data_IF_578124573625
#
_entry.id   IF_578124573625
#
_cell.length_a   1.000
_cell.length_b   1.000
_cell.length_c   1.000
_cell.angle_alpha   90.00
_cell.angle_beta   90.00
_cell.angle_gamma   90.00
#
_symmetry.space_group_name_H-M   'P 1'
#
loop_
_entity.id
_entity.type
_entity.pdbx_description
1 polymer ?
#
# COMPACT_ATOMS: atom_id res chain seq x y z
N UNK A 1 -2.34 18.15 7.41
CA UNK A 1 -2.87 17.52 6.76
C UNK A 1 -2.30 17.14 4.95
N UNK A 2 -1.54 18.29 4.56
CA UNK A 2 -1.02 18.40 2.98
C UNK A 2 0.59 17.64 3.36
N UNK A 3 1.22 17.97 4.30
CA UNK A 3 2.61 17.28 4.73
C UNK A 3 2.57 15.93 4.90
N UNK A 4 1.19 15.56 5.60
CA UNK A 4 1.01 13.76 5.78
C UNK A 4 1.36 13.34 4.78
N UNK A 5 0.15 14.14 4.06
CA UNK A 5 0.02 13.24 2.57
C UNK A 5 0.99 13.00 1.46
N UNK A 6 2.23 13.96 1.67
CA UNK A 6 3.76 13.92 1.27
C UNK A 6 4.16 12.93 1.62
N UNK A 7 4.28 12.75 2.78
CA UNK A 7 5.25 11.30 3.50
C UNK A 7 4.54 9.79 3.40
N UNK A 8 3.11 10.11 2.94
CA UNK A 8 2.55 8.73 2.76
C UNK A 8 2.17 8.56 1.31
N UNK A 9 2.84 9.69 0.40
CA UNK A 9 2.12 9.40 -0.65
C UNK A 9 2.78 8.00 -1.29
N UNK A 10 4.16 7.96 -1.00
CA UNK A 10 5.20 6.16 -1.04
C UNK A 10 4.27 5.15 -1.08
N UNK A 11 3.53 5.05 -0.40
CA UNK A 11 2.48 4.03 0.67
C UNK A 11 1.53 3.73 -1.07
N UNK A 12 0.88 4.98 -1.79
CA UNK A 12 -0.11 4.88 -2.17
C UNK A 12 0.50 4.58 -3.55
N UNK A 13 1.32 4.88 -3.97
CA UNK A 13 2.24 4.42 -5.52
C UNK A 13 2.75 2.95 -5.16
N UNK A 14 3.54 2.65 -4.33
CA UNK A 14 3.68 1.47 -4.08
C UNK A 14 2.95 0.17 -3.83
N UNK A 15 1.77 0.70 -3.50
CA UNK A 15 0.17 -0.10 -3.21
C UNK A 15 -0.40 0.00 -5.17
N UNK A 16 -0.39 0.18 -5.95
CA UNK A 16 -1.04 0.67 -6.45
C UNK A 16 -0.21 -0.05 -8.31
N UNK A 17 0.87 0.35 -7.73
CA UNK A 17 2.11 -0.45 -9.44
C UNK A 17 1.63 -1.38 -9.20
N UNK A 18 1.66 -2.71 -8.14
CA UNK A 18 1.74 -3.90 -8.65
C UNK A 18 -0.01 -4.51 -9.45
N UNK A 19 -0.82 -3.73 -9.60
CA UNK A 19 -1.83 -3.40 -10.27
C UNK A 19 -1.49 -3.09 -11.71
N UNK A 20 -1.04 -2.23 -11.82
CA UNK A 20 0.04 -1.96 -13.61
C UNK A 20 0.93 -2.42 -13.96
N UNK A 21 2.03 -3.19 -13.27
CA UNK A 21 2.79 -4.14 -13.48
C UNK A 21 2.87 -5.45 -13.71
N UNK A 22 1.54 -5.60 -12.23
CA UNK A 22 1.35 -7.30 -12.35
C UNK A 22 2.35 -8.48 -12.21
N UNK A 23 2.19 -9.38 -12.73
CA UNK A 23 3.98 -10.45 -12.64
C UNK A 23 2.53 -11.41 -13.18
N UNK A 24 3.66 -12.82 -13.80
CA UNK A 24 2.82 -13.71 -14.13
C UNK A 24 3.35 -15.08 -12.76
N UNK A 25 4.34 -15.04 -11.78
CA UNK A 25 5.19 -15.65 -11.09
C UNK A 25 4.44 -15.49 -9.68
N UNK A 26 3.25 -16.24 -8.94
CA UNK A 26 3.01 -15.98 -7.70
C UNK A 26 3.69 -16.16 -6.79
N UNK A 27 3.93 -15.31 -5.27
CA UNK A 27 4.70 -15.41 -4.59
C UNK A 27 4.52 -16.98 -3.95
N UNK A 28 3.10 -17.27 -3.93
CA UNK A 28 2.68 -18.72 -3.18
C UNK A 28 3.18 -19.91 -3.79
N UNK A 29 3.74 -19.65 -5.27
CA UNK A 29 4.27 -20.81 -6.21
C UNK A 29 6.03 -20.90 -5.81
N UNK A 30 6.49 -19.62 -5.35
CA UNK A 30 7.84 -19.46 -5.28
C UNK A 30 8.11 -20.03 -3.61
N UNK A 31 7.15 -20.01 -2.65
CA UNK A 31 7.54 -20.47 -1.15
C UNK A 31 6.61 -22.09 -1.29
N UNK A 32 6.03 -22.90 -2.48
CA UNK A 32 5.34 -23.80 -1.71
C UNK A 32 4.33 -23.79 -1.38
N UNK A 33 3.53 -22.75 -1.09
CA UNK A 33 2.73 -23.34 -0.20
C UNK A 33 1.74 -21.54 -0.40
N UNK A 34 0.23 -22.03 -0.19
CA UNK A 34 -0.70 -21.05 -0.48
C UNK A 34 -1.57 -20.06 0.33
N UNK A 35 -0.77 -19.33 0.34
CA UNK A 35 -0.16 -17.95 1.83
C UNK A 35 -1.47 -17.25 1.15
N UNK A 36 -1.08 -16.21 0.06
CA UNK A 36 -2.07 -15.04 -0.08
C UNK A 36 -3.05 -15.02 -1.44
N UNK A 37 -2.50 -16.18 -2.19
CA UNK A 37 -3.34 -16.31 -3.04
C UNK A 37 -2.45 -15.70 -4.81
N UNK A 38 -3.18 -16.34 -5.92
CA UNK A 38 -2.42 -16.44 -7.09
C UNK A 38 -1.97 -14.15 -7.49
N UNK A 39 -2.53 -13.56 -7.18
CA UNK A 39 -2.81 -11.88 -7.71
C UNK A 39 -1.46 -11.68 -6.88
N UNK A 40 -0.84 -12.06 -6.01
CA UNK A 40 0.37 -11.39 -5.32
C UNK A 40 1.49 -12.30 -6.13
N UNK A 41 1.97 -11.39 -6.60
CA UNK A 41 3.49 -11.56 -7.53
C UNK A 41 4.66 -11.36 -7.14
N UNK A 42 5.52 -11.74 -7.37
CA UNK A 42 6.81 -11.43 -7.04
C UNK A 42 7.16 -9.75 -8.16
N UNK A 43 7.02 -9.70 -9.22
CA UNK A 43 6.89 -8.37 -9.89
C UNK A 43 5.75 -7.74 -9.61
N UNK A 44 5.20 -8.10 -8.67
CA UNK A 44 4.08 -7.12 -7.99
C UNK A 44 4.77 -6.11 -7.10
N UNK A 45 5.45 -7.24 -6.32
CA UNK A 45 6.10 -6.44 -4.73
C UNK A 45 7.22 -6.45 -5.25
N UNK A 46 8.07 -5.94 -5.96
CA UNK A 46 9.32 -5.73 -6.61
C UNK A 46 9.26 -4.16 -7.31
N UNK A 47 7.83 -4.10 -7.93
CA UNK A 47 7.73 -3.35 -8.35
C UNK A 47 6.90 -2.34 -7.42
N UNK A 48 6.22 -2.18 -6.77
CA UNK A 48 5.56 -1.84 -5.85
C UNK A 48 6.18 -0.89 -4.63
N UNK A 49 7.22 -2.01 -4.15
CA UNK A 49 8.71 -1.41 -3.43
C UNK A 49 9.39 -0.47 -4.45
N UNK A 50 9.80 -0.93 -5.47
CA UNK A 50 10.90 0.22 -6.17
C UNK A 50 10.01 1.48 -6.46
N UNK A 51 8.45 1.16 -7.16
CA UNK A 51 8.43 2.19 -7.21
C UNK A 51 7.43 3.76 -6.13
N UNK A 52 7.56 3.01 -4.99
CA UNK A 52 7.38 3.91 -3.19
C UNK A 52 8.90 4.05 -3.13
N UNK A 53 10.05 3.43 -3.30
CA UNK A 53 11.51 4.19 -2.91
C UNK A 53 11.60 5.31 -4.10
N UNK A 54 11.25 5.13 -5.24
CA UNK A 54 12.02 6.52 -6.09
C UNK A 54 10.64 7.63 -5.69
N UNK A 55 9.52 7.68 -5.42
CA UNK A 55 8.01 8.24 -4.97
C UNK A 55 9.16 8.72 -3.42
N UNK A 56 9.72 8.21 -2.78
CA UNK A 56 10.12 8.78 -1.50
C UNK A 56 11.16 9.25 -1.84
N UNK A 57 11.73 9.41 -3.17
CA UNK A 57 13.18 10.30 -3.22
C UNK A 57 12.97 11.44 -3.70
N UNK A 58 11.78 11.17 -4.74
CA UNK A 58 11.39 12.41 -5.49
C UNK A 58 10.26 13.47 -4.78
N UNK A 59 9.63 12.83 -3.77
CA UNK A 59 8.96 13.73 -2.63
C UNK A 59 9.49 14.44 -1.27
N UNK A 60 10.41 13.75 -1.19
CA UNK A 60 11.61 14.40 0.45
C UNK A 60 11.86 15.41 0.13
N UNK A 61 12.35 16.17 -1.14
CA UNK A 61 12.50 17.75 -0.97
C UNK A 61 11.12 18.58 -0.27
N UNK A 62 10.30 18.08 -0.69
CA UNK A 62 8.48 18.81 -0.50
C UNK A 62 8.56 18.43 0.76
N UNK A 63 9.03 17.82 1.67
CA UNK A 63 8.16 17.36 2.85
C UNK A 63 8.69 18.95 3.83
N UNK A 64 8.28 19.35 5.17
CA UNK A 64 8.65 19.79 6.30
C UNK A 64 9.77 19.32 6.67
N UNK A 65 10.27 18.20 6.44
CA UNK A 65 11.60 16.97 7.31
C UNK A 65 12.88 17.48 6.50
N UNK A 66 13.48 17.26 7.19
CA UNK A 66 15.13 17.11 6.46
C UNK A 66 15.04 15.51 5.47
N UNK A 67 15.56 15.79 4.04
CA UNK A 67 15.27 14.53 3.07
C UNK A 67 15.93 13.54 3.46
N UNK A 68 17.07 13.35 4.71
CA UNK A 68 17.18 11.66 4.97
C UNK A 68 16.09 11.16 6.08
N UNK A 69 16.16 12.05 6.65
CA UNK A 69 14.22 11.72 7.31
C UNK A 69 13.23 11.25 6.33
N UNK A 70 12.30 12.20 5.82
CA UNK A 70 11.72 12.16 4.99
C UNK A 70 11.77 10.60 4.09
N UNK A 71 13.00 10.96 3.04
CA UNK A 71 13.56 9.84 2.73
C UNK A 71 12.95 8.18 3.21
N UNK A 72 13.67 8.06 4.19
CA UNK A 72 13.74 6.70 4.96
C UNK A 72 11.95 7.02 5.54
N UNK A 73 11.19 7.77 6.10
CA UNK A 73 9.62 7.58 6.28
C UNK A 73 8.96 7.42 4.80
N UNK A 74 9.26 7.84 4.06
CA UNK A 74 8.56 7.77 2.58
C UNK A 74 9.31 5.79 1.81
N UNK A 75 10.23 5.54 2.26
CA UNK A 75 10.41 3.70 2.02
C UNK A 75 9.56 3.09 3.15
N UNK A 76 9.96 3.54 5.03
CA UNK A 76 8.92 3.01 5.62
C UNK A 76 7.52 2.84 4.90
N UNK A 77 6.90 3.59 4.47
CA UNK A 77 5.29 3.64 4.06
C UNK A 77 5.26 2.97 3.15
N UNK A 78 6.29 2.74 2.51
CA UNK A 78 6.34 1.90 1.15
C UNK A 78 6.30 0.04 1.89
N UNK A 79 7.33 0.46 2.05
CA UNK A 79 7.40 -1.32 2.66
C UNK A 79 5.80 -1.56 3.45
N UNK A 80 5.77 -0.49 3.96
CA UNK A 80 4.11 -0.63 5.03
C UNK A 80 2.94 -1.13 4.38
N UNK A 81 2.84 -0.47 3.11
CA UNK A 81 1.78 -0.53 2.23
C UNK A 81 2.10 -1.79 1.87
N UNK A 82 2.86 -2.68 1.40
CA UNK A 82 3.23 -3.78 0.52
C UNK A 82 3.22 -4.49 2.30
N UNK A 83 3.51 -4.51 2.53
CA UNK A 83 2.90 -5.80 3.72
C UNK A 83 2.13 -5.65 4.67
N UNK A 84 1.03 -4.25 4.66
CA UNK A 84 -0.19 -4.61 4.55
C UNK A 84 -1.29 -5.18 3.85
N UNK A 85 -0.57 -4.93 2.27
CA UNK A 85 -1.89 -5.69 1.40
C UNK A 85 -1.67 -7.55 1.28
N UNK A 86 -0.04 -7.85 1.66
CA UNK A 86 0.38 -9.26 1.61
C UNK A 86 -0.82 -9.97 3.31
N UNK A 87 -0.66 -8.98 4.19
CA UNK A 87 -1.56 -9.42 5.65
C UNK A 87 -3.23 -9.49 5.22
N UNK A 88 -3.58 -8.28 4.53
CA UNK A 88 -5.01 -8.37 4.47
C UNK A 88 -4.91 -9.25 3.28
N UNK A 89 -4.38 -9.89 2.62
CA UNK A 89 -4.64 -11.30 1.26
C UNK A 89 -4.39 -12.39 2.08
N UNK A 90 -3.28 -12.47 3.13
CA UNK A 90 -3.22 -13.74 3.75
C UNK A 90 -4.45 -14.13 5.11
N UNK A 91 -4.99 -12.85 5.89
CA UNK A 91 -6.40 -13.19 6.11
C UNK A 91 -7.26 -13.28 5.97
N UNK A 92 -7.41 -12.63 4.48
CA UNK A 92 -8.54 -13.36 3.89
C UNK A 92 -8.40 -14.75 3.19
N UNK A 93 -7.47 -15.11 2.82
CA UNK A 93 -7.23 -16.51 2.36
C UNK A 93 -7.53 -17.91 3.96
N UNK A 94 -7.26 -17.23 5.56
CA UNK A 94 -8.13 -17.84 6.37
C UNK A 94 -9.10 -17.62 6.46
N UNK A 95 -9.56 -16.62 6.52
CA UNK A 95 -11.28 -16.84 6.10
C UNK A 95 -12.10 -17.39 5.03
N UNK A 96 -11.44 -18.36 4.51
CA UNK A 96 -11.66 -19.42 2.98
C UNK A 96 -12.30 -18.27 1.91
N UNK A 97 -11.80 -16.92 1.82
CA UNK A 97 -12.49 -15.87 0.59
C UNK A 97 -11.66 -16.41 -0.43
N UNK A 98 -12.32 -16.24 -1.66
CA UNK A 98 -11.64 -16.33 -3.16
C UNK A 98 -10.83 -15.09 -3.17
N UNK A 99 -9.79 -15.17 -4.30
CA UNK A 99 -9.03 -14.04 -4.73
C UNK A 99 -10.12 -13.49 -5.63
N UNK A 100 -9.68 -12.43 -5.34
CA UNK A 100 -10.79 -11.11 -5.91
C UNK A 100 -11.94 -10.76 -5.55
N UNK A 101 -12.16 -11.38 -4.28
CA UNK A 101 -13.41 -10.86 -3.17
C UNK A 101 -12.98 -9.88 -2.76
N UNK A 102 -14.12 -9.19 -2.54
CA UNK A 102 -14.68 -7.39 -1.62
C UNK A 102 -14.47 -8.02 -0.54
N UNK A 103 -13.25 -7.29 0.29
CA UNK A 103 -12.86 -6.82 1.87
C UNK A 103 -12.76 -6.09 2.04
N UNK A 104 -12.98 -5.38 3.52
CA UNK A 104 -13.13 -4.07 3.81
C UNK A 104 -11.26 -3.85 3.76
N UNK A 105 -10.71 -4.85 4.36
CA UNK A 105 -9.40 -4.72 4.92
C UNK A 105 -8.87 -4.06 3.18
N UNK A 106 -8.94 -4.31 2.49
CA UNK A 106 -8.42 -4.19 0.96
C UNK A 106 -8.50 -2.50 0.86
N UNK A 107 -9.07 -2.22 1.52
CA UNK A 107 -9.67 -0.82 1.13
C UNK A 107 -8.42 0.09 2.12
N UNK A 108 -8.11 -0.24 3.06
CA UNK A 108 -7.70 0.72 4.18
C UNK A 108 -6.20 -0.64 5.03
N UNK A 109 -6.60 -1.46 4.96
CA UNK A 109 -5.61 -2.10 5.68
C UNK A 109 -3.67 -1.76 5.30
N UNK A 110 -3.89 -1.49 4.12
CA UNK A 110 -2.01 -1.03 3.70
C UNK A 110 -1.92 0.11 4.41
N UNK A 111 -2.83 0.73 4.11
CA UNK A 111 -2.37 2.45 4.79
C UNK A 111 -2.35 2.52 6.53
N UNK A 112 -3.25 1.51 7.26
CA UNK A 112 -3.37 1.14 8.26
C UNK A 112 -2.15 0.51 8.83
N UNK A 113 -1.22 -0.25 7.57
CA UNK A 113 0.44 -0.85 8.30
C UNK A 113 1.34 0.40 7.97
N UNK A 114 1.11 1.15 7.26
CA UNK A 114 2.06 2.13 6.90
C UNK A 114 1.77 3.12 7.92
N UNK A 115 1.09 3.78 8.34
CA UNK A 115 0.93 4.07 9.44
C UNK A 115 1.80 4.04 11.19
N UNK A 116 1.03 2.47 11.33
CA UNK A 116 1.42 2.19 11.87
C UNK A 116 3.30 1.98 12.37
N UNK A 117 3.77 1.78 10.94
CA UNK A 117 5.21 1.12 10.92
C UNK A 117 5.72 2.89 11.12
N UNK A 118 5.45 3.80 10.27
CA UNK A 118 5.48 5.43 10.93
C UNK A 118 5.62 5.78 12.84
N UNK A 119 4.35 5.36 13.27
CA UNK A 119 4.29 5.16 14.34
C UNK A 119 5.40 4.89 15.31
N UNK A 120 5.76 3.75 14.61
CA UNK A 120 6.40 3.50 15.55
C UNK A 120 8.27 3.60 15.47
N UNK A 121 8.19 4.43 14.57
CA UNK A 121 9.66 5.09 14.30
C UNK A 121 9.99 6.46 14.31
N UNK A 122 8.70 7.34 14.42
CA UNK A 122 8.81 8.60 14.59
C UNK A 122 7.04 9.42 14.99
N UNK A 123 6.74 9.19 16.45
CA UNK A 123 5.64 9.34 16.74
C UNK A 123 4.55 11.04 16.48
N UNK A 124 5.53 11.89 16.48
CA UNK A 124 5.41 13.16 16.10
C UNK A 124 5.15 13.22 14.80
N UNK A 125 5.06 12.59 13.69
CA UNK A 125 5.00 12.62 12.32
C UNK A 125 3.21 12.70 11.72
N UNK A 126 2.26 12.15 12.86
CA UNK A 126 0.94 12.57 13.25
C UNK A 126 -0.04 12.02 14.09
N UNK A 127 -0.41 12.96 14.45
CA UNK A 127 -1.02 12.14 16.07
C UNK A 127 -2.54 11.15 15.48
N UNK A 128 -2.95 10.84 16.29
CA UNK A 128 -4.03 10.05 16.44
C UNK A 128 -5.12 10.57 15.90
N UNK A 129 -5.50 11.57 15.97
CA UNK A 129 -7.03 11.96 15.32
C UNK A 129 -6.49 12.35 13.94
N UNK A 130 -5.54 12.71 13.49
CA UNK A 130 -4.90 12.90 11.82
C UNK A 130 -5.05 12.03 11.37
N UNK A 131 -4.56 10.58 12.14
CA UNK A 131 -4.29 8.90 11.73
C UNK A 131 -5.54 8.79 11.30
N UNK A 132 -6.78 8.75 12.49
CA UNK A 132 -8.08 8.16 12.13
C UNK A 132 -8.91 9.05 11.13
N UNK A 133 -8.50 10.08 10.93
CA UNK A 133 -9.05 11.13 9.77
C UNK A 133 -8.57 10.63 8.81
N UNK A 134 -7.16 10.66 8.14
CA UNK A 134 -5.87 10.16 7.09
C UNK A 134 -6.37 8.44 6.59
N UNK A 135 -6.69 7.67 7.41
CA UNK A 135 -7.50 6.07 7.34
C UNK A 135 -8.57 6.59 6.65
N UNK A 136 -9.59 7.42 7.50
CA UNK A 136 -10.96 7.11 6.70
C UNK A 136 -10.93 8.01 5.07
N UNK A 137 -9.99 9.09 5.41
CA UNK A 137 -9.99 9.79 3.53
C UNK A 137 -9.67 8.87 2.22
N UNK A 138 -8.39 7.46 3.47
CA UNK A 138 -8.05 7.01 2.37
C UNK A 138 -8.82 5.84 1.96
N UNK A 139 -10.13 5.64 2.49
CA UNK A 139 -11.24 4.71 2.14
C UNK A 139 -11.52 5.38 0.72
N UNK A 140 -11.73 6.26 1.05
CA UNK A 140 -12.31 7.25 -0.56
C UNK A 140 -11.28 6.96 -1.50
N UNK A 141 -10.52 7.57 -1.17
CA UNK A 141 -9.31 7.64 -2.10
C UNK A 141 -8.91 6.45 -2.94
N UNK A 142 -8.75 5.23 -2.27
CA UNK A 142 -8.81 3.65 -2.98
C UNK A 142 -9.85 3.47 -3.30
N UNK A 143 -11.38 3.34 -3.30
CA UNK A 143 -12.59 3.10 -3.96
C UNK A 143 -12.26 3.81 -4.96
N UNK A 144 -12.05 5.23 -5.28
CA UNK A 144 -12.06 6.04 -6.44
C UNK A 144 -11.44 5.59 -7.22
N UNK A 145 -9.34 5.23 -6.91
CA UNK A 145 -8.59 4.46 -7.67
C UNK A 145 -8.81 3.58 -8.24
N UNK A 146 -9.78 2.20 -7.83
CA UNK A 146 -9.87 1.05 -7.96
C UNK A 146 -11.35 1.27 -9.35
N UNK A 147 -11.96 1.72 -9.09
CA UNK A 147 -12.90 2.14 -9.99
C UNK A 147 -12.06 3.10 -11.40
N UNK A 148 -11.38 3.83 -11.01
CA UNK A 148 -10.39 3.88 -12.39
C UNK A 148 -9.89 3.27 -13.05
N UNK A 149 -9.01 2.24 -12.70
CA UNK A 149 -8.41 1.03 -12.81
C UNK A 149 -9.21 0.14 -13.04
N UNK A 150 -10.50 -0.28 -12.96
CA UNK A 150 -11.39 -1.06 -13.63
C UNK A 150 -11.85 -0.35 -15.10
N UNK A 151 -12.13 0.81 -14.98
CA UNK A 151 -12.86 1.68 -16.22
C UNK A 151 -11.84 1.73 -17.41
N UNK A 152 -10.44 1.48 -16.88
CA UNK A 152 -9.07 1.35 -17.49
C UNK A 152 -8.85 -0.28 -17.74
N UNK A 153 -9.58 -0.98 -17.57
CA UNK A 153 -9.15 -2.40 -17.89
C UNK A 153 -8.14 -2.93 -16.79
N UNK A 154 -7.19 -1.94 -16.16
CA UNK A 154 -6.15 -2.75 -15.38
C UNK A 154 -6.74 -3.63 -14.05
N UNK A 155 -8.10 -3.57 -13.98
CA UNK A 155 -8.63 -4.43 -12.61
C UNK A 155 -10.15 -4.86 -13.56
N UNK A 156 -10.33 -6.30 -12.74
CA UNK A 156 -11.60 -6.67 -13.53
C UNK A 156 -12.75 -6.49 -12.88
N UNK A 157 -12.33 -5.46 -11.17
CA UNK A 157 -13.36 -5.44 -10.77
C UNK A 157 -12.86 -3.94 -9.85
N UNK A 158 -14.49 -3.24 -9.46
CA UNK A 158 -13.96 -1.86 -9.29
C UNK A 158 -13.77 -1.63 -7.45
N UNK A 159 -13.37 -2.71 -7.00
CA UNK A 159 -13.26 -2.68 -5.76
C UNK A 159 -11.85 -2.56 -5.24
#
# INVERSE_FOLDING_TARGET
MIEVFLIFLPAYVANSFPVILGGSVPIDELIGARVFGKHKTLLGFVSGISAGIITAYLISPYTPLPFREAFMLGIITAIGAIVGDLVGSYIKRRYGMKEGSEFLLDHIFFIVVAVSFVLAVNREVINLVDALLFIALTFFIHKGANIVAHRTGLKSVPW
#
